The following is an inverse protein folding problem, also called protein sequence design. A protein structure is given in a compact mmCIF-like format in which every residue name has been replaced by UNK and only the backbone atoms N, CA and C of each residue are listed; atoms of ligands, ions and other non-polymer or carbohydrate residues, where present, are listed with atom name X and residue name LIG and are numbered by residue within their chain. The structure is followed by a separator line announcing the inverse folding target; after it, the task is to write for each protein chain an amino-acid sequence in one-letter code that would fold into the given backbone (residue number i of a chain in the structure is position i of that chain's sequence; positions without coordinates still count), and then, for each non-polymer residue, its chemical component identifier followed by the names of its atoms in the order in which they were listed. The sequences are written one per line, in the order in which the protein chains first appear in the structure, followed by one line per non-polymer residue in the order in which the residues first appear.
data_IF_610315578286
#
_entry.id   IF_610315578286
#
_cell.length_a   1.000
_cell.length_b   1.000
_cell.length_c   1.000
_cell.angle_alpha   90.00
_cell.angle_beta   90.00
_cell.angle_gamma   90.00
#
_symmetry.space_group_name_H-M   'P 1'
#
loop_
_entity.id
_entity.type
_entity.pdbx_description
1 polymer ?
#
# COMPACT_ATOMS: atom_id res chain seq x y z
N UNK A 1 -21.54 -10.72 -1.34
CA UNK A 1 -20.50 -11.27 -2.02
C UNK A 1 -19.06 -11.05 -1.35
N UNK A 2 -18.51 -12.15 -1.35
CA UNK A 2 -17.05 -11.92 -0.67
C UNK A 2 -16.29 -11.19 -1.60
N UNK A 3 -15.59 -10.22 -0.33
CA UNK A 3 -14.55 -8.89 -1.29
C UNK A 3 -13.63 -9.78 -1.84
N UNK A 4 -12.80 -9.42 -2.54
CA UNK A 4 -11.53 -9.61 -3.11
C UNK A 4 -10.39 -8.91 -2.23
N UNK A 5 -9.52 -9.71 -1.90
CA UNK A 5 -8.27 -9.15 -1.11
C UNK A 5 -6.99 -8.71 -1.93
N UNK A 6 -6.76 -7.30 -1.59
CA UNK A 6 -5.80 -6.82 -2.48
C UNK A 6 -4.57 -6.29 -1.17
N UNK A 7 -3.16 -6.74 -1.53
CA UNK A 7 -2.22 -6.51 -0.33
C UNK A 7 -1.18 -5.34 -1.13
N UNK A 8 -1.29 -5.05 -2.17
CA UNK A 8 -0.40 -4.26 -2.52
C UNK A 8 -0.99 -3.22 -3.74
N UNK A 9 -0.28 -2.04 -4.11
CA UNK A 9 -0.85 -1.54 -5.64
C UNK A 9 -0.68 -2.36 -6.64
N UNK A 10 0.10 -3.36 -6.91
CA UNK A 10 0.33 -4.24 -8.15
C UNK A 10 -1.23 -5.13 -8.19
N UNK A 11 -1.26 -5.93 -6.80
CA UNK A 11 -2.74 -6.28 -7.13
C UNK A 11 -3.73 -5.49 -7.68
N UNK A 12 -4.02 -4.31 -7.16
CA UNK A 12 -4.81 -3.08 -7.42
C UNK A 12 -5.25 -2.43 -8.69
N UNK A 13 -4.06 -2.77 -9.65
CA UNK A 13 -3.16 -2.19 -10.64
C UNK A 13 -4.08 -3.44 -11.45
N UNK A 14 -4.14 -4.48 -11.15
CA UNK A 14 -4.35 -6.15 -11.98
C UNK A 14 -5.97 -5.83 -11.78
N UNK A 15 -6.56 -5.51 -10.81
CA UNK A 15 -7.74 -5.74 -10.77
C UNK A 15 -8.22 -4.47 -11.56
N UNK A 16 -8.02 -3.70 -11.43
CA UNK A 16 -8.44 -2.31 -12.03
C UNK A 16 -8.69 -2.63 -13.75
N UNK A 17 -7.51 -2.68 -14.11
CA UNK A 17 -7.10 -3.10 -15.46
C UNK A 17 -8.47 -4.07 -15.79
N UNK A 18 -8.93 -5.00 -15.59
CA UNK A 18 -10.13 -5.67 -15.22
C UNK A 18 -11.70 -5.63 -15.22
N UNK A 19 -11.42 -4.14 -14.18
CA UNK A 19 -12.69 -4.18 -13.94
C UNK A 19 -12.90 -2.45 -14.18
N UNK A 20 -12.09 -1.36 -14.62
CA UNK A 20 -12.42 -0.35 -14.82
C UNK A 20 -13.87 0.19 -15.29
N UNK A 21 -14.39 -0.33 -15.89
CA UNK A 21 -15.75 -0.55 -16.53
C UNK A 21 -16.66 -0.47 -15.02
N UNK A 22 -16.56 -0.74 -14.36
CA UNK A 22 -17.91 -1.39 -12.81
C UNK A 22 -17.59 -0.19 -12.18
N UNK A 23 -16.13 0.77 -12.14
CA UNK A 23 -16.21 2.25 -11.78
C UNK A 23 -16.10 3.20 -12.73
N UNK A 24 -17.06 2.92 -13.54
CA UNK A 24 -17.39 3.89 -14.80
C UNK A 24 -16.67 4.59 -15.87
N UNK A 25 -15.45 3.74 -15.80
CA UNK A 25 -14.47 4.21 -17.11
C UNK A 25 -14.71 3.53 -18.70
N UNK A 26 -14.59 4.01 -19.42
CA UNK A 26 -15.25 3.69 -20.45
C UNK A 26 -13.72 2.35 -21.26
N UNK A 27 -12.97 2.85 -21.43
CA UNK A 27 -11.48 2.64 -21.69
C UNK A 27 -10.26 2.87 -21.23
N UNK A 28 -9.10 2.37 -21.25
CA UNK A 28 -7.59 2.91 -20.72
C UNK A 28 -7.16 3.03 -22.34
N UNK A 29 -7.00 4.85 -22.30
CA UNK A 29 -6.69 5.32 -22.98
C UNK A 29 -4.74 5.01 -23.14
N UNK A 30 -4.38 4.51 -22.24
CA UNK A 30 -2.97 4.80 -21.47
C UNK A 30 -2.42 4.17 -20.11
N UNK A 31 -1.65 3.20 -20.08
CA UNK A 31 -1.36 2.57 -19.02
C UNK A 31 0.35 3.44 -19.29
N UNK A 32 0.81 3.84 -17.83
CA UNK A 32 1.85 4.68 -17.67
C UNK A 32 2.84 4.02 -16.48
N UNK A 33 3.34 3.10 -16.80
CA UNK A 33 3.56 1.58 -15.81
C UNK A 33 5.14 2.63 -14.70
N UNK A 34 4.90 2.89 -13.67
CA UNK A 34 5.92 3.44 -13.24
C UNK A 34 5.96 5.03 -13.42
N UNK A 35 4.93 5.48 -14.20
CA UNK A 35 5.09 7.05 -14.21
C UNK A 35 3.36 7.73 -13.39
N UNK A 36 4.17 8.57 -12.95
CA UNK A 36 2.73 9.89 -12.78
C UNK A 36 1.84 10.57 -14.06
N UNK A 37 0.26 10.28 -13.92
CA UNK A 37 -0.57 9.63 -13.16
C UNK A 37 -0.72 8.15 -13.70
N UNK A 38 -0.86 6.46 -12.76
CA UNK A 38 -0.67 5.63 -13.40
C UNK A 38 -1.44 5.12 -14.84
N UNK A 39 -3.03 5.69 -14.82
CA UNK A 39 -3.74 5.84 -16.20
C UNK A 39 -3.85 6.84 -16.68
N UNK A 40 -4.08 6.50 -18.16
CA UNK A 40 -4.99 7.54 -18.70
C UNK A 40 -6.25 7.25 -19.21
N UNK A 41 -7.59 7.46 -18.97
CA UNK A 41 -8.84 6.72 -18.75
C UNK A 41 -9.56 7.31 -19.88
N UNK A 42 -10.71 7.12 -20.71
CA UNK A 42 -11.75 7.78 -20.88
C UNK A 42 -12.99 7.11 -19.95
N UNK A 43 -13.56 8.41 -19.68
CA UNK A 43 -14.75 8.73 -18.80
C UNK A 43 -15.68 9.40 -19.17
N UNK A 44 -17.20 9.13 -19.55
CA UNK A 44 -18.11 9.92 -20.53
C UNK A 44 -17.54 10.62 -21.87
N UNK A 45 -16.43 10.03 -22.80
CA UNK A 45 -15.86 10.65 -23.62
C UNK A 45 -15.29 12.25 -23.48
N UNK A 46 -14.18 12.39 -21.98
CA UNK A 46 -13.24 12.99 -21.85
C UNK A 46 -11.82 11.85 -21.50
N UNK A 47 -11.02 12.26 -21.66
CA UNK A 47 -9.55 12.01 -21.15
C UNK A 47 -8.86 12.13 -19.59
N UNK A 48 -9.19 11.38 -18.30
CA UNK A 48 -9.33 11.53 -17.02
C UNK A 48 -7.81 10.81 -16.95
N UNK A 49 -6.74 11.58 -16.06
CA UNK A 49 -5.88 10.91 -15.64
C UNK A 49 -6.23 9.95 -13.96
N UNK A 50 -5.40 9.29 -13.72
CA UNK A 50 -6.37 8.06 -12.73
C UNK A 50 -4.74 8.01 -11.46
N UNK A 51 -5.06 8.04 -10.72
CA UNK A 51 -3.73 7.41 -10.12
C UNK A 51 -4.54 6.49 -8.96
N UNK A 52 -3.86 4.91 -8.82
CA UNK A 52 -4.25 4.14 -7.91
C UNK A 52 -3.31 3.70 -6.99
N UNK A 53 -4.41 3.93 -5.87
CA UNK A 53 -3.67 3.87 -4.33
C UNK A 53 -4.08 2.98 -3.29
N UNK A 54 -3.64 1.86 -2.64
CA UNK A 54 -4.45 1.09 -1.95
C UNK A 54 -5.44 1.72 -0.79
N UNK A 55 -4.76 3.10 -0.14
CA UNK A 55 -5.32 3.92 1.20
C UNK A 55 -4.96 5.24 0.35
N UNK A 56 -6.50 6.26 0.47
CA UNK A 56 -6.29 7.28 0.01
C UNK A 56 -5.20 8.26 0.63
N UNK A 57 -4.76 7.78 1.78
CA UNK A 57 -3.65 8.41 2.67
C UNK A 57 -2.22 8.41 1.66
N UNK A 58 -2.01 7.47 1.19
CA UNK A 58 -0.80 6.70 0.22
C UNK A 58 -0.28 7.89 -0.80
N UNK A 59 -1.18 8.33 -1.40
CA UNK A 59 -1.51 9.70 -2.41
C UNK A 59 -0.67 10.99 -1.68
N UNK A 60 -0.71 11.21 -0.54
CA UNK A 60 -0.20 12.10 0.30
C UNK A 60 1.19 11.55 0.48
N UNK A 61 1.78 10.38 1.13
CA UNK A 61 2.92 10.06 1.41
C UNK A 61 3.82 9.75 0.52
N UNK A 62 3.25 9.49 -0.71
CA UNK A 62 3.99 9.73 -1.94
C UNK A 62 4.21 10.81 -2.36
N UNK A 63 3.80 11.84 -2.16
CA UNK A 63 3.98 13.37 -2.44
C UNK A 63 3.14 13.87 -3.95
N UNK A 64 2.41 13.13 -4.02
CA UNK A 64 2.02 13.41 -5.78
C UNK A 64 1.53 14.62 -5.65
N UNK A 65 1.52 15.15 -6.97
CA UNK A 65 1.23 16.36 -7.07
C UNK A 65 -0.74 16.10 -7.84
N UNK A 66 -1.86 17.32 -6.91
CA UNK A 66 -2.55 16.69 -7.12
C UNK A 66 -3.48 17.40 -8.35
N UNK A 67 -2.10 18.53 -8.91
CA UNK A 67 -3.20 19.18 -10.20
C UNK A 67 -2.43 18.54 -11.89
N UNK A 68 -1.91 17.39 -11.20
CA UNK A 68 -1.58 16.36 -12.69
C UNK A 68 -2.32 15.07 -12.26
N UNK A 69 -3.36 14.75 -11.73
CA UNK A 69 -4.48 13.96 -11.60
C UNK A 69 -6.02 14.41 -11.68
N UNK A 70 -6.75 14.13 -12.27
CA UNK A 70 -8.32 14.18 -11.84
C UNK A 70 -9.03 13.49 -10.64
N UNK A 71 -9.13 11.85 -10.86
CA UNK A 71 -8.99 11.29 -10.09
C UNK A 71 -7.99 10.37 -9.25
N UNK A 72 -7.80 9.64 -7.76
CA UNK A 72 -7.64 8.79 -7.38
C UNK A 72 -8.27 7.50 -6.82
N UNK A 73 -8.39 6.20 -7.44
CA UNK A 73 -8.64 5.25 -7.33
C UNK A 73 -8.67 4.64 -6.06
N UNK A 74 -8.85 3.85 -4.96
CA UNK A 74 -8.47 3.26 -4.30
C UNK A 74 -8.88 1.75 -3.01
N UNK A 75 -8.49 1.50 -3.02
CA UNK A 75 -8.89 0.27 -1.93
C UNK A 75 -10.45 0.93 -0.96
N UNK A 76 -9.55 1.55 0.48
CA UNK A 76 -10.16 2.34 1.39
C UNK A 76 -10.11 3.77 1.07
N UNK A 77 -10.37 4.64 1.46
CA UNK A 77 -10.79 5.82 1.51
C UNK A 77 -10.68 6.43 3.09
N UNK A 78 -9.49 6.67 3.32
CA UNK A 78 -9.24 6.70 5.00
C UNK A 78 -8.59 8.56 5.10
N UNK A 79 -8.33 9.45 4.28
CA UNK A 79 -8.15 10.51 4.00
C UNK A 79 -8.56 11.34 3.07
N UNK A 80 -9.38 12.56 3.41
CA UNK A 80 -9.58 13.25 1.77
C UNK A 80 -8.32 14.20 1.49
N UNK A 81 -8.86 14.11 0.26
CA UNK A 81 -7.33 14.47 -0.68
C UNK A 81 -7.66 16.12 -1.50
N UNK A 82 -9.13 16.65 -1.39
CA UNK A 82 -8.99 17.70 -2.45
C UNK A 82 -9.37 17.59 -4.04
N UNK A 83 -8.83 16.02 -4.47
CA UNK A 83 -9.53 15.35 -5.64
C UNK A 83 -10.23 14.67 -5.69
N UNK A 84 -11.27 14.32 -6.78
CA UNK A 84 -11.99 13.54 -6.78
C UNK A 84 -11.66 11.81 -6.50
N UNK A 85 -12.54 10.95 -5.38
CA UNK A 85 -11.68 9.90 -4.66
C UNK A 85 -12.73 8.77 -5.53
N UNK A 86 -12.34 7.32 -5.58
CA UNK A 86 -13.22 6.73 -6.01
C UNK A 86 -13.01 5.50 -5.30
N UNK A 87 -13.41 5.22 -4.25
CA UNK A 87 -13.73 3.83 -3.65
C UNK A 87 -14.05 2.76 -3.86
N UNK A 88 -13.09 1.47 -4.32
CA UNK A 88 -13.08 -0.14 -4.73
C UNK A 88 -13.93 -0.81 -3.93
N UNK A 89 -15.08 -0.70 -3.81
CA UNK A 89 -16.10 -1.28 -2.87
C UNK A 89 -16.30 -2.70 -2.59
N UNK A 90 -15.90 -3.58 -3.94
CA UNK A 90 -15.56 -4.80 -3.99
C UNK A 90 -13.86 -5.43 -3.60
N UNK A 91 -13.36 -4.52 -2.99
CA UNK A 91 -12.20 -4.54 -2.32
C UNK A 91 -11.79 -4.90 -0.97
N UNK A 92 -11.00 -5.47 -0.73
CA UNK A 92 -10.47 -5.26 0.72
C UNK A 92 -9.37 -5.20 0.89
N UNK A 93 -8.63 -4.39 1.78
CA UNK A 93 -6.97 -3.71 1.77
C UNK A 93 -6.82 -5.11 3.18
N UNK A 94 -5.84 -5.67 2.65
CA UNK A 94 -5.01 -6.59 4.24
C UNK A 94 -3.55 -6.39 3.46
N UNK A 95 -2.93 -5.36 4.02
CA UNK A 95 -1.73 -5.18 4.02
C UNK A 95 -0.80 -6.63 4.69
N UNK A 96 0.20 -6.69 3.71
CA UNK A 96 1.23 -7.60 4.01
C UNK A 96 2.18 -8.04 5.14
N UNK A 97 2.62 -7.11 5.79
CA UNK A 97 3.15 -6.57 6.99
C UNK A 97 2.15 -5.60 7.46
N UNK A 98 1.97 -5.83 9.12
CA UNK A 98 1.71 -4.67 10.10
C UNK A 98 2.57 -4.04 10.52
N UNK A 99 2.55 -2.87 10.83
CA UNK A 99 3.68 -2.30 11.65
C UNK A 99 3.43 -2.30 12.85
N UNK A 100 3.74 -2.69 13.81
CA UNK A 100 3.67 -2.58 15.58
C UNK A 100 4.98 -1.39 15.68
N UNK A 101 4.01 -0.83 17.00
CA UNK A 101 5.15 0.42 17.55
C UNK A 101 5.30 -0.27 18.80
N UNK A 102 6.66 0.35 19.53
CA UNK A 102 7.06 -0.25 20.44
C UNK A 102 7.97 0.34 21.44
N UNK A 103 7.80 1.09 22.48
CA UNK A 103 8.79 1.92 23.39
C UNK A 103 9.41 0.63 23.67
N UNK A 104 10.93 0.73 24.12
CA UNK A 104 11.63 0.51 24.70
C UNK A 104 12.47 0.95 25.71
N UNK A 105 12.94 0.71 26.45
CA UNK A 105 14.39 1.48 27.72
C UNK A 105 15.32 1.42 26.86
N UNK A 106 15.97 2.76 26.92
CA UNK A 106 17.70 3.28 26.65
C UNK A 106 18.83 1.83 26.41
N UNK A 107 18.91 1.09 27.71
CA UNK A 107 19.12 0.05 27.32
C UNK A 107 18.98 -1.25 26.71
N UNK A 108 17.75 -1.30 26.69
CA UNK A 108 17.61 -2.01 25.07
C UNK A 108 17.69 -1.63 24.18
N UNK A 109 17.81 -0.40 23.95
CA UNK A 109 18.36 0.35 22.77
C UNK A 109 19.65 0.08 22.18
N UNK A 110 20.62 0.39 23.26
CA UNK A 110 21.99 0.15 23.37
C UNK A 110 22.05 -1.15 22.87
N UNK A 111 22.09 -2.14 23.30
CA UNK A 111 21.89 -3.59 22.75
C UNK A 111 21.61 -3.66 21.25
N UNK A 112 20.58 -3.09 21.37
CA UNK A 112 20.12 -3.37 19.12
C UNK A 112 21.44 -2.78 18.48
N UNK A 113 21.74 -1.67 19.59
CA UNK A 113 23.08 -0.52 18.10
C UNK A 113 24.27 -1.46 18.13
N UNK A 114 24.55 -2.04 19.59
CA UNK A 114 25.48 -3.19 19.54
C UNK A 114 25.69 -4.39 18.38
N UNK A 115 24.27 -4.95 18.36
CA UNK A 115 23.86 -6.04 17.81
C UNK A 115 24.06 -5.33 16.33
N UNK A 116 23.48 -4.44 15.84
CA UNK A 116 24.09 -3.60 14.76
C UNK A 116 25.18 -4.24 13.66
N UNK A 117 25.96 -3.77 14.55
CA UNK A 117 27.58 -3.65 14.54
C UNK A 117 28.40 -4.87 13.94
N UNK A 118 27.54 -5.89 14.64
CA UNK A 118 28.27 -7.72 14.27
C UNK A 118 27.30 -8.01 12.90
N UNK A 119 26.48 -7.35 12.18
CA UNK A 119 26.42 -7.30 11.17
C UNK A 119 25.31 -8.47 10.43
N UNK A 120 25.23 -9.14 11.49
CA UNK A 120 24.18 -10.34 11.66
C UNK A 120 22.65 -10.37 11.32
N UNK A 121 22.27 -8.44 11.03
CA UNK A 121 21.05 -8.57 11.28
C UNK A 121 20.96 -7.44 10.20
N UNK A 122 20.34 -7.48 9.62
CA UNK A 122 19.96 -5.86 8.33
C UNK A 122 19.60 -4.64 9.00
N UNK A 123 18.35 -4.67 10.37
CA UNK A 123 17.92 -3.47 10.93
C UNK A 123 17.65 -4.24 12.45
N UNK A 124 17.07 -2.65 13.29
CA UNK A 124 16.33 -3.58 14.36
C UNK A 124 15.26 -4.41 14.02
N UNK A 125 14.39 -4.19 13.31
CA UNK A 125 12.97 -4.74 13.50
C UNK A 125 13.37 -6.39 12.31
N UNK A 126 14.27 -6.82 12.10
CA UNK A 126 15.14 -8.04 11.67
C UNK A 126 15.59 -8.82 12.84
N UNK A 127 16.33 -8.14 13.58
CA UNK A 127 16.55 -8.98 14.83
C UNK A 127 15.38 -9.14 15.90
N UNK A 128 13.96 -8.21 16.16
CA UNK A 128 13.03 -8.58 16.42
C UNK A 128 12.07 -9.85 16.06
N UNK A 129 12.10 -10.12 14.27
CA UNK A 129 11.51 -10.60 13.42
C UNK A 129 11.88 -11.98 13.79
N UNK A 130 13.70 -12.38 13.62
CA UNK A 130 14.18 -13.49 14.09
C UNK A 130 14.20 -13.56 15.81
N UNK A 131 13.94 -13.11 16.91
CA UNK A 131 13.77 -13.33 17.97
C UNK A 131 12.29 -14.04 18.36
N UNK A 132 11.38 -12.95 17.62
CA UNK A 132 10.43 -13.66 17.96
C UNK A 132 10.19 -15.08 17.44
N UNK A 133 10.55 -15.12 16.37
CA UNK A 133 10.27 -16.82 15.58
C UNK A 133 11.06 -17.73 16.48
N UNK A 134 12.22 -17.15 16.99
CA UNK A 134 13.12 -18.52 18.00
C UNK A 134 12.34 -18.60 19.19
N UNK A 135 11.58 -17.53 19.80
CA UNK A 135 10.59 -18.05 20.84
C UNK A 135 9.41 -18.49 20.23
N UNK A 136 8.97 -18.36 19.81
CA UNK A 136 7.54 -19.05 18.82
C UNK A 136 7.99 -20.67 18.68
N UNK A 137 9.33 -21.19 18.13
CA UNK A 137 9.57 -21.99 17.98
C UNK A 137 9.78 -23.24 18.97
N UNK A 138 10.50 -22.32 20.62
CA UNK A 138 11.45 -22.70 21.55
C UNK A 138 9.40 -23.34 22.20
N UNK A 139 8.22 -22.45 22.03
CA UNK A 139 6.85 -22.75 23.02
C UNK A 139 6.22 -23.81 21.79
N UNK A 140 6.34 -23.88 20.87
CA UNK A 140 5.49 -24.98 19.82
C UNK A 140 6.73 -26.05 19.46
N UNK A 141 7.53 -26.64 19.46
CA UNK A 141 8.14 -27.48 19.52
C UNK A 141 8.42 -28.93 20.85
N UNK A 142 7.61 -28.24 21.69
CA UNK A 142 7.41 -28.94 22.83
C UNK A 142 5.95 -30.22 22.77
#
# INVERSE_FOLDING_TARGET
MAKKIISCEYDLSRWFIKNHRLLGYDKIVRNNNGRFPDFTMEKKGKAVGVELETLSSNFILHKHNKNKVDEVVCVKKDKELGVEIIEASELEFIPRMTRVSATISQSTDEIFNEMMKNGNYRNKSHAIESAIKMFWEQENDK
#
